data_IF_070062961106
#
_entry.id   IF_070062961106
#
_cell.length_a   1.000
_cell.length_b   1.000
_cell.length_c   1.000
_cell.angle_alpha   90.00
_cell.angle_beta   90.00
_cell.angle_gamma   90.00
#
_symmetry.space_group_name_H-M   'P 1'
#
loop_
_entity.id
_entity.type
_entity.pdbx_description
1 polymer ?
#
# COMPACT_ATOMS: atom_id res chain seq x y z
N UNK A 1 31.59 1.21 -54.57
CA UNK A 1 30.46 2.24 -54.55
C UNK A 1 29.16 1.03 -54.30
N UNK A 2 28.62 1.07 -53.10
CA UNK A 2 27.38 0.43 -52.94
C UNK A 2 26.34 1.46 -51.88
N UNK A 3 25.48 2.11 -52.01
CA UNK A 3 24.85 2.97 -51.37
C UNK A 3 23.91 2.52 -49.80
N UNK A 4 24.76 2.92 -48.94
CA UNK A 4 24.18 2.56 -47.03
C UNK A 4 22.42 3.25 -47.45
N UNK A 5 21.58 3.25 -47.68
CA UNK A 5 20.40 3.92 -47.53
C UNK A 5 18.65 3.05 -47.16
N UNK A 6 19.39 2.66 -45.51
CA UNK A 6 17.85 2.43 -44.88
C UNK A 6 18.46 2.91 -43.35
N UNK A 7 18.25 4.15 -43.39
CA UNK A 7 17.90 5.07 -42.38
C UNK A 7 16.38 4.70 -42.49
N UNK A 8 15.63 3.85 -41.31
CA UNK A 8 14.40 3.93 -40.58
C UNK A 8 13.94 5.30 -40.54
N UNK A 9 12.89 5.83 -40.57
CA UNK A 9 12.62 6.71 -40.34
C UNK A 9 12.48 7.16 -38.52
N UNK A 10 12.32 8.28 -38.48
CA UNK A 10 12.15 8.79 -37.14
C UNK A 10 10.69 9.05 -36.38
N UNK A 11 10.48 8.80 -35.13
CA UNK A 11 9.28 9.67 -34.47
C UNK A 11 8.07 9.20 -35.15
N UNK A 12 7.05 8.84 -34.44
CA UNK A 12 5.79 8.45 -34.12
C UNK A 12 5.35 9.40 -32.62
N UNK A 13 5.56 10.75 -32.35
CA UNK A 13 5.48 11.60 -31.71
C UNK A 13 3.77 11.41 -30.50
N UNK A 14 3.34 10.64 -29.94
CA UNK A 14 2.04 10.66 -29.37
C UNK A 14 1.66 12.15 -28.69
N UNK A 15 0.59 12.85 -29.26
CA UNK A 15 0.38 13.85 -28.69
C UNK A 15 -0.14 13.67 -26.88
N UNK A 16 0.20 14.68 -26.65
CA UNK A 16 -0.30 14.27 -24.79
C UNK A 16 -2.05 14.13 -24.44
N UNK A 17 -2.47 13.72 -23.86
CA UNK A 17 -4.07 13.49 -23.59
C UNK A 17 -4.29 15.06 -22.76
N UNK A 18 -5.33 15.40 -23.38
CA UNK A 18 -5.86 16.36 -22.70
C UNK A 18 -6.20 16.17 -21.15
N UNK A 19 -6.21 17.55 -20.69
CA UNK A 19 -6.52 17.95 -19.28
C UNK A 19 -7.94 18.00 -18.99
N UNK A 20 -8.80 17.38 -17.70
CA UNK A 20 -10.08 17.44 -17.72
C UNK A 20 -10.36 19.01 -17.41
N UNK A 21 -11.84 18.86 -18.02
CA UNK A 21 -11.75 20.50 -17.27
C UNK A 21 -12.76 20.60 -15.83
N UNK A 22 -11.96 21.83 -15.00
CA UNK A 22 -12.81 22.28 -13.70
C UNK A 22 -13.30 21.63 -12.79
N UNK A 23 -12.20 21.66 -11.89
CA UNK A 23 -13.81 21.83 -10.52
C UNK A 23 -12.97 22.91 -9.56
N UNK A 24 -12.84 23.94 -10.07
CA UNK A 24 -13.17 25.42 -9.24
C UNK A 24 -13.82 25.08 -8.31
N UNK A 25 -13.46 25.91 -6.87
CA UNK A 25 -14.57 25.41 -6.07
C UNK A 25 -14.05 24.10 -4.74
N UNK A 26 -13.61 24.17 -3.69
CA UNK A 26 -14.06 24.66 -2.85
C UNK A 26 -13.08 25.19 -1.15
N UNK A 27 -12.50 25.89 -1.58
CA UNK A 27 -11.73 26.54 -0.06
C UNK A 27 -12.84 27.26 0.54
N UNK A 28 -13.66 26.83 1.95
CA UNK A 28 -14.59 27.42 2.50
C UNK A 28 -14.31 26.32 3.90
N UNK A 29 -13.44 26.67 5.05
CA UNK A 29 -13.99 27.00 6.01
C UNK A 29 -14.51 27.08 6.95
N UNK A 30 -14.60 25.93 8.02
CA UNK A 30 -15.06 25.97 9.11
C UNK A 30 -14.06 26.01 10.36
N UNK A 31 -14.15 27.39 10.94
CA UNK A 31 -13.84 27.17 11.99
C UNK A 31 -14.48 27.53 13.28
N UNK A 32 -14.59 26.56 14.12
CA UNK A 32 -15.49 26.57 15.34
C UNK A 32 -14.96 25.45 16.01
N UNK A 33 -13.78 25.93 17.50
CA UNK A 33 -14.60 26.21 18.73
C UNK A 33 -15.88 25.58 18.88
N UNK A 34 -16.24 24.93 19.93
CA UNK A 34 -16.92 25.08 21.20
C UNK A 34 -16.38 23.28 22.16
N UNK A 35 -15.54 23.89 22.74
CA UNK A 35 -15.55 23.68 24.72
C UNK A 35 -16.64 23.25 25.18
N UNK A 36 -17.23 21.92 25.46
CA UNK A 36 -18.00 22.18 26.50
C UNK A 36 -18.54 20.55 27.54
N UNK A 37 -17.54 20.85 28.60
CA UNK A 37 -17.51 19.61 29.54
C UNK A 37 -18.94 19.11 29.90
N UNK A 38 -18.91 18.24 30.58
CA UNK A 38 -20.00 17.51 31.25
C UNK A 38 -19.72 15.86 31.69
N UNK A 39 -19.73 16.05 32.98
CA UNK A 39 -19.52 15.18 33.91
C UNK A 39 -21.19 14.60 34.48
N UNK A 40 -21.46 13.48 34.35
CA UNK A 40 -22.51 12.57 35.22
C UNK A 40 -22.50 11.23 35.33
N UNK A 41 -22.15 11.09 36.87
CA UNK A 41 -22.46 9.65 37.54
C UNK A 41 -24.03 9.24 36.92
N UNK A 42 -24.48 7.92 37.13
CA UNK A 42 -25.24 7.23 38.06
C UNK A 42 -24.96 5.79 37.84
N UNK A 43 -25.09 4.83 38.87
CA UNK A 43 -25.22 3.48 38.62
C UNK A 43 -26.67 2.59 38.01
N UNK A 44 -26.87 1.64 37.84
CA UNK A 44 -27.69 0.88 38.47
C UNK A 44 -26.95 -0.69 38.37
N UNK A 45 -27.19 -1.67 39.28
CA UNK A 45 -27.16 -2.82 39.97
C UNK A 45 -28.42 -3.73 39.18
N UNK A 46 -28.12 -4.82 38.33
CA UNK A 46 -29.31 -5.94 37.95
C UNK A 46 -28.56 -7.61 37.52
N UNK A 47 -28.02 -8.20 39.02
CA UNK A 47 -28.24 -9.43 38.69
C UNK A 47 -29.51 -9.70 38.11
N UNK A 48 -29.54 -10.92 37.41
CA UNK A 48 -30.45 -12.44 37.27
C UNK A 48 -30.36 -12.70 35.69
N UNK A 49 -29.38 -13.87 35.99
CA UNK A 49 -29.34 -15.51 36.42
C UNK A 49 -31.08 -16.28 35.15
N UNK A 50 -30.34 -17.29 34.93
CA UNK A 50 -31.01 -18.20 33.86
C UNK A 50 -31.05 -18.31 32.62
N UNK A 51 -30.43 -18.81 31.57
CA UNK A 51 -30.56 -20.22 30.97
C UNK A 51 -29.97 -20.46 29.86
N UNK A 52 -29.27 -21.10 29.97
CA UNK A 52 -27.98 -21.91 28.95
C UNK A 52 -28.77 -23.55 28.92
N UNK A 53 -29.15 -23.69 27.49
CA UNK A 53 -29.09 -24.56 26.87
C UNK A 53 -28.97 -24.86 25.77
N UNK A 54 -28.20 -25.67 25.46
CA UNK A 54 -27.69 -25.99 23.61
C UNK A 54 -28.75 -26.33 22.91
N UNK A 55 -29.19 -25.46 21.56
CA UNK A 55 -29.80 -26.08 20.58
C UNK A 55 -28.63 -27.24 20.11
N UNK A 56 -29.03 -28.00 19.68
CA UNK A 56 -28.04 -28.75 18.88
C UNK A 56 -28.56 -28.36 17.45
N UNK A 57 -27.51 -27.47 17.28
CA UNK A 57 -27.20 -27.15 15.39
C UNK A 57 -25.98 -27.45 14.57
N UNK A 58 -26.41 -28.26 13.45
CA UNK A 58 -25.71 -28.83 12.44
C UNK A 58 -24.27 -28.21 12.26
N UNK A 59 -23.14 -28.48 11.95
CA UNK A 59 -22.23 -28.54 11.43
C UNK A 59 -22.02 -27.93 10.18
N UNK A 60 -22.66 -26.66 9.45
CA UNK A 60 -21.90 -26.64 7.88
C UNK A 60 -21.71 -25.00 8.17
N UNK A 61 -21.24 -24.30 9.04
CA UNK A 61 -20.95 -22.76 8.97
C UNK A 61 -20.02 -22.26 9.62
N UNK A 62 -18.88 -23.29 9.35
CA UNK A 62 -17.44 -22.89 9.83
C UNK A 62 -16.38 -22.90 8.43
N UNK A 63 -17.34 -22.99 6.98
CA UNK A 63 -16.31 -23.04 6.44
C UNK A 63 -16.49 -21.47 5.31
N UNK A 64 -17.45 -20.47 6.16
CA UNK A 64 -17.63 -19.13 5.46
C UNK A 64 -17.24 -17.99 6.00
N UNK A 65 -16.35 -18.86 7.78
CA UNK A 65 -15.55 -17.74 8.37
C UNK A 65 -14.19 -17.29 8.09
N UNK A 66 -14.11 -18.07 7.33
CA UNK A 66 -12.04 -18.02 6.75
C UNK A 66 -12.25 -16.96 5.88
N UNK A 67 -13.12 -16.87 5.12
CA UNK A 67 -12.89 -15.91 4.05
C UNK A 67 -13.47 -14.14 4.26
N UNK A 68 -13.80 -13.93 5.81
CA UNK A 68 -14.27 -12.69 6.69
C UNK A 68 -12.70 -11.75 7.20
N UNK A 69 -11.75 -12.71 7.14
CA UNK A 69 -10.66 -12.19 7.59
C UNK A 69 -9.51 -11.88 6.58
N UNK A 70 -9.85 -11.24 5.54
CA UNK A 70 -9.33 -10.98 4.38
C UNK A 70 -9.10 -9.03 4.36
N UNK A 71 -9.46 -8.60 5.74
CA UNK A 71 -9.05 -7.22 5.80
C UNK A 71 -9.08 -6.41 6.76
N UNK A 72 -7.53 -7.82 7.44
CA UNK A 72 -7.00 -7.42 8.83
C UNK A 72 -5.92 -6.25 8.43
N UNK A 73 -6.05 -4.93 8.51
CA UNK A 73 -4.89 -4.21 7.89
C UNK A 73 -3.20 -4.97 8.29
N UNK A 74 -2.69 -5.12 6.86
CA UNK A 74 -1.92 -6.02 7.16
C UNK A 74 -0.67 -4.87 8.17
N UNK A 75 -0.11 -5.18 8.44
CA UNK A 75 1.38 -4.72 9.01
C UNK A 75 1.90 -4.15 8.47
N UNK A 76 3.00 -2.79 8.62
CA UNK A 76 3.90 -2.53 7.85
C UNK A 76 4.68 -3.63 7.64
N UNK A 77 5.68 -4.46 8.61
CA UNK A 77 6.77 -5.38 8.36
C UNK A 77 6.08 -6.36 6.88
N UNK A 78 4.37 -6.92 7.25
CA UNK A 78 4.29 -7.61 6.37
C UNK A 78 3.82 -7.33 4.99
N UNK A 79 3.55 -6.11 4.81
CA UNK A 79 3.74 -5.26 3.43
C UNK A 79 4.83 -5.36 2.95
N UNK A 80 6.03 -4.48 3.70
CA UNK A 80 7.32 -5.09 3.46
C UNK A 80 7.62 -6.41 2.94
N UNK A 81 7.23 -7.32 3.48
CA UNK A 81 8.27 -8.79 2.59
C UNK A 81 7.33 -8.60 1.78
N UNK A 82 5.88 -8.62 1.64
CA UNK A 82 5.63 -8.55 0.09
C UNK A 82 6.04 -7.71 -1.14
N UNK A 83 7.12 -7.02 -0.65
CA UNK A 83 7.16 -5.65 -1.45
C UNK A 83 8.61 -6.06 -1.59
N UNK A 84 9.69 -7.17 -0.64
CA UNK A 84 10.72 -7.48 -0.72
C UNK A 84 10.25 -8.19 -1.88
N UNK A 85 9.89 -9.79 -1.40
CA UNK A 85 9.48 -10.61 -2.32
C UNK A 85 9.19 -9.90 -3.86
N UNK A 86 8.38 -8.95 -4.11
CA UNK A 86 7.89 -9.42 -5.76
C UNK A 86 9.16 -8.66 -6.10
N UNK A 87 10.37 -7.78 -5.06
CA UNK A 87 11.11 -7.02 -5.75
C UNK A 87 12.29 -8.48 -6.02
N UNK A 88 11.94 -9.44 -5.54
CA UNK A 88 13.05 -10.72 -6.18
C UNK A 88 12.54 -10.86 -7.62
N UNK A 89 11.14 -10.79 -7.27
CA UNK A 89 10.50 -11.16 -9.40
C UNK A 89 10.54 -9.97 -10.13
N UNK A 90 10.83 -8.98 -9.70
CA UNK A 90 11.38 -7.36 -10.64
C UNK A 90 13.05 -8.24 -10.78
N UNK A 91 13.52 -7.99 -9.95
CA UNK A 91 15.10 -7.85 -10.33
C UNK A 91 15.31 -9.40 -11.24
N UNK A 92 14.92 -10.72 -11.11
CA UNK A 92 14.71 -11.97 -11.56
C UNK A 92 14.46 -11.48 -13.05
N UNK A 93 13.65 -10.56 -13.59
CA UNK A 93 12.88 -10.67 -14.89
C UNK A 93 13.36 -9.20 -15.38
N UNK A 94 14.54 -8.28 -15.20
CA UNK A 94 15.13 -7.53 -15.43
C UNK A 94 16.78 -7.98 -15.23
N UNK A 95 16.83 -9.07 -14.74
CA UNK A 95 18.44 -9.48 -15.33
C UNK A 95 19.13 -9.36 -13.93
N UNK A 96 18.62 -8.39 -13.32
CA UNK A 96 19.85 -7.76 -12.13
C UNK A 96 20.62 -8.56 -11.27
N UNK A 97 21.32 -8.81 -10.54
CA UNK A 97 22.33 -9.35 -9.99
C UNK A 97 21.65 -9.26 -8.44
N UNK A 98 22.39 -10.25 -7.71
CA UNK A 98 21.54 -10.59 -5.79
C UNK A 98 22.31 -9.39 -5.32
N UNK A 99 23.57 -8.46 -5.63
CA UNK A 99 24.13 -7.47 -4.94
C UNK A 99 22.70 -5.97 -5.52
N UNK A 100 22.72 -5.73 -6.28
CA UNK A 100 21.33 -4.78 -6.55
C UNK A 100 20.52 -5.15 -6.01
N UNK A 101 19.74 -6.22 -5.70
CA UNK A 101 18.66 -6.51 -5.20
C UNK A 101 19.06 -5.96 -3.71
N UNK A 102 20.23 -6.84 -2.72
CA UNK A 102 20.26 -6.53 -1.81
C UNK A 102 20.89 -5.46 -1.60
N UNK A 103 21.29 -4.34 -2.49
CA UNK A 103 21.61 -2.65 -1.77
C UNK A 103 20.18 -1.73 -2.65
N UNK A 104 19.00 -2.50 -3.01
CA UNK A 104 17.81 -2.07 -3.16
C UNK A 104 17.11 -2.11 -1.69
N UNK A 105 17.00 -3.42 -1.26
CA UNK A 105 16.62 -3.51 -0.20
C UNK A 105 16.80 -2.65 1.25
N UNK A 106 18.34 -2.79 0.90
CA UNK A 106 18.55 -1.59 2.25
C UNK A 106 18.61 -0.33 1.78
N UNK A 107 18.41 0.29 1.14
CA UNK A 107 18.18 1.57 0.97
C UNK A 107 16.60 1.95 1.00
N UNK A 108 16.03 0.62 0.57
CA UNK A 108 14.22 0.85 1.38
C UNK A 108 14.26 1.02 2.83
N UNK A 109 15.12 -0.22 3.31
CA UNK A 109 14.90 -0.28 4.60
C UNK A 109 15.56 1.25 5.51
N UNK A 110 16.59 2.21 5.20
CA UNK A 110 17.22 3.04 5.69
C UNK A 110 16.03 4.20 5.15
N UNK A 111 15.48 4.05 4.62
CA UNK A 111 14.62 5.38 4.06
C UNK A 111 13.19 5.23 5.32
N UNK A 112 12.87 3.94 4.93
CA UNK A 112 11.23 3.34 6.08
C UNK A 112 12.14 3.62 7.63
N UNK A 113 13.00 3.54 7.85
CA UNK A 113 13.48 3.46 9.52
C UNK A 113 13.38 5.18 9.62
N UNK A 114 13.93 6.04 8.22
CA UNK A 114 13.69 7.85 8.79
C UNK A 114 12.60 8.37 8.74
N UNK A 115 11.33 7.46 8.15
CA UNK A 115 9.80 7.98 8.20
C UNK A 115 9.25 8.17 9.60
N UNK A 116 8.41 9.06 9.71
CA UNK A 116 7.55 9.30 10.75
C UNK A 116 6.46 8.36 10.81
N UNK A 117 6.02 7.91 9.72
CA UNK A 117 4.74 7.19 9.78
C UNK A 117 4.46 6.34 8.02
N UNK A 118 4.61 5.02 8.47
CA UNK A 118 4.29 4.13 7.15
C UNK A 118 3.93 4.40 5.92
N UNK A 119 4.40 4.65 4.66
CA UNK A 119 3.87 5.50 3.41
C UNK A 119 2.85 4.54 3.19
N UNK A 120 1.56 4.95 2.28
CA UNK A 120 1.18 4.10 1.87
C UNK A 120 1.76 3.10 0.70
N UNK A 121 0.75 1.54 0.51
CA UNK A 121 0.80 0.83 -0.50
C UNK A 121 1.41 1.11 -1.76
N UNK A 122 0.74 1.86 -2.44
CA UNK A 122 1.05 2.55 -3.63
C UNK A 122 2.53 3.11 -3.71
N UNK A 123 2.60 3.91 -3.02
CA UNK A 123 4.38 4.52 -2.63
C UNK A 123 5.05 3.84 -2.14
N UNK A 124 4.89 2.38 -1.18
CA UNK A 124 5.87 1.28 -1.08
C UNK A 124 6.56 0.44 -2.59
N UNK A 125 5.68 0.41 -3.59
CA UNK A 125 5.76 -0.07 -5.03
C UNK A 125 6.45 0.74 -5.57
N UNK A 126 6.36 2.01 -5.34
CA UNK A 126 7.55 3.02 -6.42
C UNK A 126 8.38 3.44 -5.96
N UNK A 127 8.13 3.07 -4.05
CA UNK A 127 9.67 3.22 -3.67
C UNK A 127 10.32 2.36 -3.77
N UNK A 128 10.35 1.19 -3.73
CA UNK A 128 10.80 0.00 -4.56
C UNK A 128 11.64 -0.06 -5.72
N UNK A 129 10.65 0.04 -6.56
CA UNK A 129 11.04 0.81 -8.05
C UNK A 129 12.42 1.40 -8.31
N UNK A 130 12.45 2.70 -7.36
CA UNK A 130 13.11 3.57 -7.20
C UNK A 130 14.31 3.24 -6.68
N UNK A 131 14.20 2.52 -6.28
CA UNK A 131 15.32 1.64 -5.05
C UNK A 131 16.03 0.92 -6.29
N UNK A 132 15.76 -0.04 -6.80
CA UNK A 132 15.95 -0.64 -7.99
C UNK A 132 16.75 -0.07 -9.09
N UNK A 133 15.84 1.48 -9.36
CA UNK A 133 16.67 2.04 -10.65
C UNK A 133 18.05 2.66 -9.97
N UNK A 134 18.43 2.92 -8.68
CA UNK A 134 19.48 3.98 -7.73
C UNK A 134 20.11 2.43 -7.61
N UNK A 135 20.09 1.64 -7.29
CA UNK A 135 21.46 0.58 -6.85
C UNK A 135 21.75 0.17 -8.10
N UNK A 136 21.28 -0.06 -9.44
CA UNK A 136 21.61 -0.53 -10.69
C UNK A 136 22.64 0.05 -11.07
N UNK A 137 22.63 1.98 -11.14
CA UNK A 137 23.20 3.18 -11.28
C UNK A 137 24.33 3.02 -10.20
N UNK A 138 24.76 2.06 -9.44
CA UNK A 138 26.05 2.08 -7.95
C UNK A 138 26.32 0.99 -8.36
N UNK A 139 26.25 -0.54 -9.17
CA UNK A 139 26.94 -1.03 -9.81
C UNK A 139 28.09 -0.89 -11.03
#
# INVERSE_FOLDING_TARGET
AELERQRLPRSSSLPPPSPPPGHQHQCQRASHHQDSEGAGADAHIGTEAAEQRPTVGSPHAATSAAAATSAAALSAPAVRALVVDWMAEVASLLALGSSALFAAVALMDAFLARQAAPPPDTLMQLLALACLDLATRQE
#
